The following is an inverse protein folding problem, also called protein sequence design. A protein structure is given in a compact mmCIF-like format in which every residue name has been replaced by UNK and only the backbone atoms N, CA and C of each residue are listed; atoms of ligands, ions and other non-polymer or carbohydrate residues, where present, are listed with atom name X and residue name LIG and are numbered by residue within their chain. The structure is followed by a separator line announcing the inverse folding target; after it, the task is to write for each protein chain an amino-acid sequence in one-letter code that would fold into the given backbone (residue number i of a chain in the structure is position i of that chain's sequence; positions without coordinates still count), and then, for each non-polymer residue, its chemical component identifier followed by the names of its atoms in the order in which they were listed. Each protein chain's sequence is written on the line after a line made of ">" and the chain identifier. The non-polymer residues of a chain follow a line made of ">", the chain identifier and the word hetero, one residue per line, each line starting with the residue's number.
data_IF_084510403573
#
_entry.id   IF_084510403573
#
_cell.length_a   1.000
_cell.length_b   1.000
_cell.length_c   1.000
_cell.angle_alpha   90.00
_cell.angle_beta   90.00
_cell.angle_gamma   90.00
#
_symmetry.space_group_name_H-M   'P 1'
#
loop_
_entity.id
_entity.type
_entity.pdbx_description
1 polymer ?
#
# COMPACT_ATOMS: atom_id res chain seq x y z
N UNK A 1 -17.91 -11.04 -10.29
CA UNK A 1 -18.24 -10.34 -11.70
C UNK A 1 -17.76 -9.18 -11.50
N UNK A 2 -16.64 -8.37 -11.81
CA UNK A 2 -16.51 -6.83 -11.53
C UNK A 2 -17.00 -6.47 -12.68
N UNK A 3 -17.96 -6.41 -13.52
CA UNK A 3 -19.05 -5.45 -14.04
C UNK A 3 -20.61 -5.47 -12.91
N UNK A 4 -20.47 -6.04 -12.22
CA UNK A 4 -21.26 -5.60 -10.83
C UNK A 4 -20.54 -4.92 -9.79
N UNK A 5 -20.75 -3.69 -9.94
CA UNK A 5 -20.20 -2.40 -9.22
C UNK A 5 -20.36 -2.23 -7.96
N UNK A 6 -21.63 -2.92 -7.13
CA UNK A 6 -21.75 -2.74 -5.77
C UNK A 6 -21.31 -4.23 -5.26
N UNK A 7 -20.95 -5.14 -5.81
CA UNK A 7 -20.39 -5.86 -5.81
C UNK A 7 -19.08 -5.97 -5.52
N UNK A 8 -18.38 -4.91 -6.65
CA UNK A 8 -16.94 -5.26 -6.25
C UNK A 8 -16.60 -4.35 -5.55
N UNK A 9 -17.23 -3.36 -5.34
CA UNK A 9 -17.26 -2.13 -3.70
C UNK A 9 -17.04 -2.92 -2.67
N UNK A 10 -18.18 -3.89 -2.40
CA UNK A 10 -18.44 -4.32 -1.31
C UNK A 10 -16.70 -5.39 -0.89
N UNK A 11 -16.82 -6.46 -2.40
CA UNK A 11 -15.41 -6.89 -2.11
C UNK A 11 -14.30 -7.15 -1.60
N UNK A 12 -13.62 -5.52 -2.50
CA UNK A 12 -12.77 -4.62 -2.46
C UNK A 12 -12.94 -3.92 -0.75
N UNK A 13 -13.75 -3.39 -0.37
CA UNK A 13 -13.38 -2.62 0.56
C UNK A 13 -13.45 -3.88 1.91
N UNK A 14 -13.88 -5.22 2.26
CA UNK A 14 -13.86 -6.68 2.48
C UNK A 14 -12.43 -6.94 2.65
N UNK A 15 -11.53 -6.74 1.59
CA UNK A 15 -9.91 -7.50 1.53
C UNK A 15 -9.39 -5.94 2.38
N UNK A 16 -9.90 -4.81 1.22
CA UNK A 16 -8.77 -3.75 1.83
C UNK A 16 -8.76 -4.12 3.25
N UNK A 17 -9.93 -4.12 3.89
CA UNK A 17 -10.35 -3.89 5.68
C UNK A 17 -9.66 -5.02 6.16
N UNK A 18 -9.51 -6.15 6.08
CA UNK A 18 -8.60 -7.12 6.04
C UNK A 18 -7.21 -7.02 6.13
N UNK A 19 -6.86 -6.51 5.10
CA UNK A 19 -5.40 -6.24 4.97
C UNK A 19 -4.97 -5.52 6.34
N UNK A 20 -6.07 -4.36 6.39
CA UNK A 20 -5.56 -3.24 7.54
C UNK A 20 -5.64 -3.37 8.85
N UNK A 21 -6.47 -4.43 9.20
CA UNK A 21 -7.10 -5.34 10.35
C UNK A 21 -5.85 -6.28 10.98
N UNK A 22 -4.97 -6.84 10.47
CA UNK A 22 -4.27 -7.76 10.39
C UNK A 22 -2.81 -7.05 10.63
N UNK A 23 -2.20 -7.75 12.21
CA UNK A 23 -1.58 -7.67 12.36
C UNK A 23 0.22 -7.72 11.48
N UNK A 24 0.70 -6.60 11.68
CA UNK A 24 2.36 -6.81 10.46
C UNK A 24 3.20 -7.68 11.65
N UNK A 25 3.48 -8.51 10.44
CA UNK A 25 4.86 -9.11 10.97
C UNK A 25 6.20 -8.47 11.80
N UNK A 26 6.33 -9.11 13.11
CA UNK A 26 6.78 -8.59 14.34
C UNK A 26 8.64 -8.20 13.47
N UNK A 27 8.78 -8.58 12.72
CA UNK A 27 10.33 -8.43 12.38
C UNK A 27 10.38 -7.18 11.64
N UNK A 28 9.32 -7.38 10.76
CA UNK A 28 9.27 -5.93 9.87
C UNK A 28 8.44 -4.90 10.40
N UNK A 29 7.77 -5.26 10.93
CA UNK A 29 7.19 -3.86 12.11
C UNK A 29 8.70 -3.31 13.25
N UNK A 30 9.52 -4.09 13.58
CA UNK A 30 10.66 -3.70 14.42
C UNK A 30 11.84 -2.88 13.46
N UNK A 31 11.65 -3.76 11.84
CA UNK A 31 12.87 -2.58 10.79
C UNK A 31 12.23 -1.46 10.49
N UNK A 32 10.92 -1.02 10.45
CA UNK A 32 10.44 -0.08 10.23
C UNK A 32 10.59 0.96 11.01
N UNK A 33 10.68 0.63 11.86
CA UNK A 33 10.52 1.35 13.38
C UNK A 33 12.25 1.85 13.66
N UNK A 34 13.29 0.66 13.30
CA UNK A 34 14.24 1.00 13.94
C UNK A 34 15.22 1.93 12.60
N UNK A 35 14.31 2.05 11.20
CA UNK A 35 14.55 2.68 9.73
C UNK A 35 14.24 3.81 10.47
N UNK A 36 13.13 4.45 11.26
CA UNK A 36 12.57 5.48 10.86
C UNK A 36 13.55 6.14 12.46
N UNK A 37 14.23 5.72 13.19
CA UNK A 37 14.80 6.09 14.27
C UNK A 37 16.38 6.60 13.45
N UNK A 38 16.94 5.53 13.30
CA UNK A 38 18.07 5.73 12.26
C UNK A 38 17.75 7.06 11.30
N UNK A 39 16.69 7.33 10.68
CA UNK A 39 16.07 9.04 9.68
C UNK A 39 16.34 9.94 10.94
N UNK A 40 15.82 9.58 11.95
CA UNK A 40 15.40 11.15 12.72
C UNK A 40 16.86 11.00 13.50
N UNK A 41 17.99 10.10 13.49
CA UNK A 41 19.09 10.48 14.04
C UNK A 41 20.19 11.06 13.10
N UNK A 42 20.45 10.65 11.62
CA UNK A 42 20.92 11.29 10.66
C UNK A 42 19.85 12.89 10.39
N UNK A 43 18.97 12.99 10.57
CA UNK A 43 18.36 14.39 9.89
C UNK A 43 18.32 15.15 11.53
N UNK A 44 18.87 14.89 12.56
CA UNK A 44 18.78 15.48 13.69
C UNK A 44 17.78 15.70 14.26
N UNK A 45 16.49 14.99 13.77
CA UNK A 45 15.48 15.51 14.55
C UNK A 45 14.51 13.85 15.10
N UNK A 46 14.01 13.72 16.33
CA UNK A 46 13.75 12.38 17.00
C UNK A 46 12.45 11.94 16.16
N UNK A 47 11.41 12.98 15.69
CA UNK A 47 10.47 12.17 14.93
C UNK A 47 10.05 12.85 13.88
N UNK A 48 10.98 13.06 12.46
CA UNK A 48 11.09 13.55 11.02
C UNK A 48 9.53 13.20 10.70
N UNK A 49 9.07 14.44 9.53
CA UNK A 49 8.03 13.88 8.94
C UNK A 49 8.44 13.42 7.49
N UNK A 50 7.48 12.35 7.09
CA UNK A 50 8.17 11.13 6.21
C UNK A 50 6.74 11.56 5.13
N UNK A 51 7.19 10.83 3.71
CA UNK A 51 6.18 10.33 2.97
C UNK A 51 5.98 8.82 2.76
N UNK A 52 5.31 8.11 2.96
CA UNK A 52 4.86 6.42 2.73
C UNK A 52 4.47 6.99 1.43
N UNK A 53 4.82 6.06 0.65
CA UNK A 53 4.52 5.70 -1.23
C UNK A 53 4.71 4.82 -1.62
N UNK A 54 3.57 3.97 -2.10
CA UNK A 54 3.65 2.66 -2.59
C UNK A 54 4.41 2.77 -4.21
N UNK A 55 4.87 1.44 -4.22
CA UNK A 55 5.68 1.60 -5.70
C UNK A 55 5.30 0.02 -6.22
N UNK A 56 4.26 -0.19 -7.04
CA UNK A 56 4.28 -1.55 -7.59
C UNK A 56 5.14 -2.02 -8.62
N UNK A 57 4.95 -3.06 -8.59
CA UNK A 57 6.58 -3.86 -9.57
C UNK A 57 4.97 -3.94 -10.99
N UNK A 58 4.20 -3.71 -10.94
CA UNK A 58 3.45 -4.07 -12.41
C UNK A 58 4.13 -2.50 -12.73
N UNK A 59 4.25 -1.44 -12.46
CA UNK A 59 4.95 -0.20 -12.84
C UNK A 59 5.52 0.12 -14.17
N UNK A 60 6.28 -1.21 -14.80
CA UNK A 60 7.27 -1.56 -15.57
C UNK A 60 6.85 -2.04 -16.85
N UNK A 61 5.79 -2.24 -17.05
CA UNK A 61 4.02 -3.30 -17.79
C UNK A 61 4.76 -1.66 -19.53
N UNK A 62 4.97 -2.10 -20.51
CA UNK A 62 5.27 -0.72 -21.38
C UNK A 62 4.04 -0.75 -21.64
N UNK A 63 3.06 -1.29 -21.36
CA UNK A 63 1.58 -0.60 -21.65
C UNK A 63 0.09 -0.70 -20.90
N UNK A 64 1.00 -0.94 -19.60
CA UNK A 64 0.26 -0.77 -18.34
C UNK A 64 0.80 0.19 -17.54
N UNK A 65 -0.06 1.25 -17.40
CA UNK A 65 0.35 2.41 -16.40
C UNK A 65 -0.67 2.35 -15.24
N UNK A 66 -0.35 1.38 -14.18
CA UNK A 66 -1.10 1.88 -12.86
C UNK A 66 -0.69 3.10 -12.17
N UNK A 67 -0.31 4.63 -13.19
CA UNK A 67 -0.06 5.91 -12.93
C UNK A 67 -0.85 6.40 -12.37
N UNK A 68 -1.04 6.94 -10.82
CA UNK A 68 -2.07 7.54 -10.40
C UNK A 68 -3.49 6.48 -9.80
N UNK A 69 -2.98 5.00 -9.04
CA UNK A 69 -4.18 4.42 -8.70
C UNK A 69 -3.34 4.01 -7.10
N UNK A 70 -2.55 4.30 -6.94
CA UNK A 70 -1.97 4.16 -5.04
C UNK A 70 -1.47 5.33 -4.71
N UNK A 71 -1.68 4.83 -2.84
CA UNK A 71 -1.55 6.24 -2.28
C UNK A 71 -0.58 6.44 -1.75
N UNK A 72 -0.31 7.97 -1.62
CA UNK A 72 0.67 8.73 -1.36
C UNK A 72 0.49 9.39 0.01
N UNK A 73 0.79 8.81 0.99
CA UNK A 73 0.97 9.37 2.58
C UNK A 73 1.35 10.52 2.50
N UNK A 74 1.84 11.94 2.67
CA UNK A 74 2.35 12.94 3.28
C UNK A 74 2.33 13.49 4.62
N UNK A 75 3.59 14.42 4.89
CA UNK A 75 3.34 14.25 6.29
C UNK A 75 3.08 13.37 7.45
N UNK A 76 3.48 12.10 7.78
CA UNK A 76 3.47 11.53 8.35
C UNK A 76 4.55 11.12 9.36
N UNK A 77 3.97 10.71 10.56
CA UNK A 77 4.91 11.57 11.80
C UNK A 77 5.14 10.04 12.77
N UNK A 78 5.46 9.71 13.31
CA UNK A 78 5.65 8.77 14.43
C UNK A 78 5.57 6.87 13.82
N UNK A 79 6.71 5.83 14.32
CA UNK A 79 6.31 4.68 13.45
C UNK A 79 5.44 4.16 13.49
N UNK A 80 4.34 4.20 14.81
CA UNK A 80 3.19 3.29 14.61
C UNK A 80 2.18 3.74 13.29
N UNK A 81 2.44 5.24 12.96
CA UNK A 81 1.70 5.50 12.03
C UNK A 81 2.36 5.42 10.55
N UNK A 82 3.21 5.28 10.82
CA UNK A 82 4.16 4.90 9.24
C UNK A 82 3.77 3.22 8.86
N UNK A 83 3.52 2.22 10.11
CA UNK A 83 3.37 1.20 9.81
C UNK A 83 1.80 0.93 9.49
N UNK A 84 1.22 1.87 9.92
CA UNK A 84 -0.46 1.31 9.48
C UNK A 84 -0.69 2.27 7.95
N UNK A 85 0.22 3.53 7.81
CA UNK A 85 0.12 3.76 6.03
C UNK A 85 0.88 2.87 5.48
N UNK A 86 1.44 2.28 6.05
CA UNK A 86 2.87 0.87 4.78
C UNK A 86 1.09 -0.01 4.66
N UNK A 87 0.52 -0.18 5.90
CA UNK A 87 -0.23 -1.46 5.89
C UNK A 87 -2.00 -1.13 4.20
N UNK A 88 -1.78 0.71 4.65
CA UNK A 88 -2.58 1.23 3.50
C UNK A 88 -2.39 1.06 2.04
N UNK A 89 -1.01 1.29 2.01
CA UNK A 89 -0.40 0.98 0.39
C UNK A 89 -0.49 -0.41 0.53
N UNK A 90 -0.56 -1.20 0.86
CA UNK A 90 -0.48 -2.64 0.79
C UNK A 90 -2.40 -2.96 0.17
N UNK A 91 -3.45 -2.19 0.96
CA UNK A 91 -4.48 -2.30 0.08
C UNK A 91 -5.01 -1.46 -0.46
N UNK A 92 -4.29 -0.69 -0.86
CA UNK A 92 -4.31 0.08 -1.85
C UNK A 92 -4.58 -0.83 -3.43
N UNK A 93 -3.76 -1.76 -3.54
CA UNK A 93 -3.37 -2.40 -4.47
C UNK A 93 -5.34 -3.29 -4.61
N UNK A 94 -6.05 -3.38 -3.56
CA UNK A 94 -7.35 -3.54 -3.41
C UNK A 94 -8.26 -2.55 -3.79
N UNK A 95 -7.80 -1.57 -4.17
CA UNK A 95 -9.20 -0.85 -5.05
C UNK A 95 -9.73 -1.11 -5.76
N UNK A 96 -11.06 -0.90 -6.12
CA UNK A 96 -12.16 -1.33 -6.85
C UNK A 96 -11.78 -0.83 -8.05
N UNK A 97 -10.95 0.45 -8.57
CA UNK A 97 -10.14 0.31 -10.01
C UNK A 97 -9.08 -0.63 -10.53
N UNK A 98 -7.98 -0.64 -8.96
CA UNK A 98 -6.94 -1.15 -9.72
C UNK A 98 -7.45 -2.84 -9.72
N UNK A 99 -8.50 -3.73 -9.28
CA UNK A 99 -9.28 -4.63 -9.45
C UNK A 99 -9.95 -4.32 -10.52
N UNK A 100 -10.23 -3.65 -11.09
CA UNK A 100 -11.40 -4.00 -12.04
C UNK A 100 -10.17 -4.12 -13.29
N UNK A 101 -9.09 -3.26 -13.08
CA UNK A 101 -8.49 -2.95 -14.32
C UNK A 101 -7.50 -4.32 -14.49
N UNK A 102 -6.98 -4.76 -13.15
CA UNK A 102 -6.57 -6.07 -13.48
C UNK A 102 -7.15 -7.23 -14.42
N UNK A 103 -8.32 -7.13 -14.17
CA UNK A 103 -9.48 -8.56 -14.46
C UNK A 103 -9.41 -7.99 -16.00
N UNK A 104 -9.71 -6.84 -16.28
CA UNK A 104 -10.17 -6.37 -17.53
C UNK A 104 -8.48 -6.92 -18.20
N UNK A 105 -7.69 -6.46 -18.00
CA UNK A 105 -6.02 -6.95 -18.81
C UNK A 105 -5.71 -8.30 -18.77
N UNK A 106 -6.84 -9.49 -17.77
CA UNK A 106 -5.95 -10.72 -17.66
C UNK A 106 -5.05 -10.86 -16.72
N UNK A 107 -4.35 -9.51 -16.23
CA UNK A 107 -3.27 -10.17 -14.73
C UNK A 107 -4.32 -10.59 -13.51
N UNK A 108 -3.03 -12.40 -13.61
CA UNK A 108 -4.00 -12.48 -11.85
C UNK A 108 -3.57 -11.51 -10.74
N UNK A 109 -4.56 -11.86 -9.92
CA UNK A 109 -4.51 -10.93 -8.57
C UNK A 109 -3.40 -11.47 -7.43
N UNK A 110 -3.12 -12.54 -7.39
CA UNK A 110 -1.91 -13.04 -6.84
C UNK A 110 -0.57 -12.41 -7.16
N UNK A 111 -0.60 -12.25 -8.54
CA UNK A 111 0.80 -11.62 -9.41
C UNK A 111 1.76 -10.44 -9.20
N UNK A 112 0.62 -9.71 -8.68
CA UNK A 112 1.09 -7.81 -8.25
C UNK A 112 1.30 -8.05 -6.99
N UNK A 113 2.59 -7.51 -6.64
CA UNK A 113 3.71 -6.86 -5.86
C UNK A 113 3.39 -5.90 -5.79
N UNK A 114 3.25 -5.08 -4.17
CA UNK A 114 3.94 -3.89 -4.10
C UNK A 114 4.62 -3.83 -3.05
N UNK A 115 5.52 -2.76 -3.23
CA UNK A 115 6.67 -2.07 -2.02
C UNK A 115 5.94 -0.90 -1.40
N UNK A 116 6.03 -0.71 -0.39
CA UNK A 116 5.70 0.36 0.37
C UNK A 116 6.40 1.02 1.62
#
# INVERSE_FOLDING_TARGET
>A
DVENSALLREVCAKIRRMICEEEMPKELADAIRHAYEELGKKVNEENPFVAVRSSATAEDLPDASFAGQQDTYLNVRGADVIIQKVKECYASTFTDRATYYRVKQGFDHMTVALSA
#
